data_IF_865507607230
#
_entry.id   IF_865507607230
#
_cell.length_a   1.000
_cell.length_b   1.000
_cell.length_c   1.000
_cell.angle_alpha   90.00
_cell.angle_beta   90.00
_cell.angle_gamma   90.00
#
_symmetry.space_group_name_H-M   'P 1'
#
loop_
_entity.id
_entity.type
_entity.pdbx_description
1 polymer ?
#
# COMPACT_ATOMS: atom_id res chain seq x y z
N UNK A 1 0.97 -5.35 -24.96
CA UNK A 1 1.35 -5.63 -23.27
C UNK A 1 2.27 -4.39 -23.10
N UNK A 2 2.58 -3.18 -22.38
CA UNK A 2 2.90 -2.24 -21.89
C UNK A 2 4.01 -3.14 -20.78
N UNK A 3 5.44 -3.42 -21.22
CA UNK A 3 6.13 -3.58 -20.17
C UNK A 3 6.69 -2.17 -19.34
N UNK A 4 6.81 -1.20 -19.71
CA UNK A 4 7.43 -0.20 -19.18
C UNK A 4 6.76 0.13 -17.55
N UNK A 5 5.98 -0.55 -17.08
CA UNK A 5 5.36 0.07 -16.02
C UNK A 5 5.71 -1.33 -14.75
N UNK A 6 6.53 -2.40 -15.73
CA UNK A 6 6.73 -2.94 -14.00
C UNK A 6 7.85 -2.86 -14.02
N UNK A 7 8.55 -2.56 -12.56
CA UNK A 7 9.71 -2.50 -11.88
C UNK A 7 10.31 -3.65 -11.26
N UNK A 8 11.56 -3.52 -10.85
CA UNK A 8 12.25 -4.74 -9.44
C UNK A 8 12.79 -3.87 -9.17
N UNK A 9 13.17 -3.89 -7.43
CA UNK A 9 14.01 -3.34 -6.49
C UNK A 9 14.76 -2.94 -7.15
N UNK A 10 15.51 -2.14 -6.36
CA UNK A 10 16.63 -1.31 -6.55
C UNK A 10 16.34 -0.31 -8.15
N UNK A 11 15.60 -0.36 -9.20
CA UNK A 11 15.79 -0.38 -10.06
C UNK A 11 15.12 1.85 -9.94
N UNK A 12 15.94 2.23 -10.77
CA UNK A 12 15.49 4.19 -10.44
C UNK A 12 14.30 4.47 -11.06
N UNK A 13 13.81 5.11 -10.55
CA UNK A 13 11.99 5.56 -10.82
C UNK A 13 12.44 7.19 -11.37
N UNK A 14 13.16 7.96 -10.57
CA UNK A 14 13.25 9.20 -10.71
C UNK A 14 14.29 10.04 -10.04
N UNK A 15 14.29 11.26 -9.67
CA UNK A 15 14.56 12.06 -9.05
C UNK A 15 13.78 12.45 -7.63
N UNK A 16 14.51 12.67 -6.86
CA UNK A 16 13.54 13.04 -5.01
C UNK A 16 12.65 14.50 -5.20
N UNK A 17 13.38 15.51 -5.94
CA UNK A 17 12.70 16.68 -6.14
C UNK A 17 11.22 16.58 -6.65
N UNK A 18 11.10 16.19 -7.77
CA UNK A 18 10.14 15.88 -8.73
C UNK A 18 9.18 15.27 -7.93
N UNK A 19 9.41 14.35 -7.19
CA UNK A 19 8.54 12.99 -6.82
C UNK A 19 8.25 12.69 -5.19
N UNK A 20 7.47 12.50 -4.98
CA UNK A 20 7.42 12.24 -3.71
C UNK A 20 7.20 10.20 -3.13
N UNK A 21 8.40 10.00 -2.68
CA UNK A 21 8.12 8.62 -2.20
C UNK A 21 7.09 7.81 -1.88
N UNK A 22 6.37 7.02 -2.19
CA UNK A 22 5.19 6.93 -1.44
C UNK A 22 4.90 4.91 -1.53
N UNK A 23 3.95 4.45 -1.35
CA UNK A 23 4.33 3.07 -0.45
C UNK A 23 5.25 2.49 -1.98
N UNK A 24 6.39 1.17 -1.75
CA UNK A 24 6.48 0.85 -2.57
C UNK A 24 7.93 1.21 -3.05
N UNK A 25 8.51 2.18 -2.81
CA UNK A 25 9.63 3.19 -3.42
C UNK A 25 9.91 3.70 -1.97
N UNK A 26 11.33 4.34 -2.53
CA UNK A 26 12.14 4.92 -0.92
C UNK A 26 13.10 6.21 -1.91
N UNK A 27 13.50 7.15 -1.01
CA UNK A 27 14.55 7.70 -1.28
C UNK A 27 16.06 7.12 -0.86
N UNK A 28 16.68 7.47 -1.60
CA UNK A 28 18.26 7.41 -1.50
C UNK A 28 19.28 8.28 -1.93
N UNK A 29 19.81 9.19 -1.58
CA UNK A 29 20.19 10.35 -1.76
C UNK A 29 19.19 11.24 -2.77
N UNK A 30 19.46 11.70 -3.96
CA UNK A 30 18.52 12.99 -4.91
C UNK A 30 18.16 11.82 -5.73
N UNK A 31 17.83 10.64 -5.13
CA UNK A 31 17.16 9.34 -6.69
C UNK A 31 16.06 8.44 -5.70
N UNK A 32 15.09 8.25 -6.07
CA UNK A 32 13.81 7.58 -6.33
C UNK A 32 14.18 5.74 -6.36
N UNK A 33 13.73 5.24 -5.55
CA UNK A 33 13.88 3.52 -6.10
C UNK A 33 12.57 2.62 -6.01
N UNK A 34 12.56 1.84 -6.75
CA UNK A 34 11.39 0.87 -6.07
C UNK A 34 12.19 0.10 -4.93
N UNK A 35 11.40 -0.29 -4.14
CA UNK A 35 11.37 -1.37 -2.58
C UNK A 35 11.13 -2.87 -3.05
N UNK A 36 10.30 -3.07 -3.80
CA UNK A 36 9.19 -4.54 -4.16
C UNK A 36 9.13 -4.31 -6.05
N UNK A 37 8.78 -5.42 -6.45
CA UNK A 37 8.53 -5.92 -7.67
C UNK A 37 7.31 -5.17 -7.88
N UNK A 38 6.54 -4.71 -8.90
CA UNK A 38 5.40 -4.08 -9.24
C UNK A 38 5.13 -3.32 -10.21
N UNK A 39 4.33 -2.78 -10.47
CA UNK A 39 3.53 -1.50 -11.07
C UNK A 39 3.98 -0.29 -10.89
N UNK A 40 4.86 0.47 -11.57
CA UNK A 40 4.77 1.71 -11.09
C UNK A 40 3.31 2.42 -11.34
N UNK A 41 3.33 3.65 -10.51
CA UNK A 41 2.07 4.60 -10.54
C UNK A 41 2.50 5.76 -10.02
N UNK A 42 2.24 6.76 -10.60
CA UNK A 42 2.20 8.79 -10.09
C UNK A 42 0.85 8.93 -10.37
N UNK A 43 0.75 9.17 -9.16
CA UNK A 43 -0.74 10.12 -8.36
C UNK A 43 -0.25 11.47 -8.43
N UNK A 44 -0.93 12.20 -9.06
CA UNK A 44 -1.08 13.65 -8.62
C UNK A 44 -1.92 14.01 -7.29
N UNK A 45 -1.32 14.37 -5.96
CA UNK A 45 -2.32 14.61 -4.70
C UNK A 45 -2.32 16.39 -4.53
N UNK A 46 -3.40 16.97 -4.93
CA UNK A 46 -3.91 18.22 -5.16
C UNK A 46 -4.22 18.32 -3.54
N UNK A 47 -2.72 18.64 -2.82
CA UNK A 47 -3.21 19.35 -1.77
C UNK A 47 -2.47 20.10 -1.26
N UNK A 48 -2.87 21.63 -1.96
CA UNK A 48 -1.42 22.93 -1.85
C UNK A 48 -0.37 22.84 -2.55
N UNK A 49 -0.07 22.13 -3.06
CA UNK A 49 1.29 22.32 -4.54
C UNK A 49 1.14 20.54 -4.76
N UNK A 50 1.15 21.21 -6.89
CA UNK A 50 1.30 19.78 -7.35
C UNK A 50 2.28 18.49 -7.41
N UNK A 51 2.28 18.38 -6.10
CA UNK A 51 2.95 17.10 -5.82
C UNK A 51 3.04 15.93 -6.50
N UNK A 52 3.75 15.07 -6.85
CA UNK A 52 3.42 13.76 -7.96
C UNK A 52 4.47 12.67 -6.50
N UNK A 53 2.97 11.80 -6.64
CA UNK A 53 3.68 10.86 -5.85
C UNK A 53 3.73 9.69 -6.18
N UNK A 54 4.93 8.92 -6.23
CA UNK A 54 5.51 7.76 -7.01
C UNK A 54 5.28 6.43 -6.31
N UNK A 55 4.44 5.60 -7.05
CA UNK A 55 3.99 4.56 -5.74
C UNK A 55 4.03 3.12 -6.81
N UNK A 56 4.65 1.89 -5.90
CA UNK A 56 4.92 0.74 -6.88
C UNK A 56 4.35 -0.28 -5.50
N UNK A 57 2.65 -0.34 -6.76
CA UNK A 57 2.18 -1.83 -6.10
C UNK A 57 1.86 -2.58 -6.59
N UNK A 58 2.24 -4.08 -5.82
CA UNK A 58 2.14 -5.43 -6.39
C UNK A 58 0.86 -5.89 -6.54
N UNK A 59 0.64 -6.44 -7.63
CA UNK A 59 -0.79 -6.59 -8.00
C UNK A 59 -2.09 -7.57 -7.00
N UNK A 60 -1.12 -8.25 -6.17
CA UNK A 60 -1.87 -8.18 -4.61
C UNK A 60 -1.49 -7.54 -3.69
N UNK A 61 -2.96 -6.54 -3.72
CA UNK A 61 -3.08 -5.53 -2.77
C UNK A 61 -2.20 -5.77 -1.40
N UNK A 62 -2.02 -4.84 -0.44
CA UNK A 62 -1.73 -4.97 1.01
C UNK A 62 -2.82 -5.02 1.74
N UNK A 63 -2.46 -6.27 3.04
CA UNK A 63 -3.64 -6.05 3.67
C UNK A 63 -3.78 -4.97 4.13
N UNK A 64 -5.61 -4.69 4.39
CA UNK A 64 -5.62 -3.68 5.12
C UNK A 64 -5.35 -3.73 6.91
N UNK A 65 -4.81 -3.15 7.13
CA UNK A 65 -4.67 -2.97 8.84
C UNK A 65 -5.58 -1.63 9.81
N UNK A 66 -6.28 -2.73 10.39
CA UNK A 66 -7.28 -1.93 11.02
C UNK A 66 -6.77 -0.65 11.80
N UNK A 67 -7.58 0.31 11.87
CA UNK A 67 -7.18 1.28 13.20
C UNK A 67 -8.67 1.68 13.70
N UNK A 68 -8.02 2.54 14.86
CA UNK A 68 -9.02 2.90 16.24
C UNK A 68 -10.31 3.30 15.32
N UNK A 69 -11.80 2.96 15.37
CA UNK A 69 -12.84 3.29 15.16
C UNK A 69 -12.91 2.88 13.15
N UNK A 70 -11.85 2.03 13.02
CA UNK A 70 -12.34 0.80 11.76
C UNK A 70 -13.53 0.25 12.08
N UNK A 71 -14.33 0.11 11.17
CA UNK A 71 -15.56 -0.66 10.61
C UNK A 71 -14.82 -2.37 10.37
N UNK A 72 -15.04 -3.21 10.92
CA UNK A 72 -14.45 -4.44 10.63
C UNK A 72 -15.61 -5.31 10.34
N UNK A 73 -15.57 -6.37 9.31
CA UNK A 73 -16.39 -7.68 9.01
C UNK A 73 -15.47 -8.98 9.55
N UNK A 74 -16.12 -9.66 10.14
CA UNK A 74 -15.35 -10.57 10.97
C UNK A 74 -15.85 -11.90 10.68
N UNK A 75 -15.33 -12.91 11.03
CA UNK A 75 -15.57 -14.11 11.16
C UNK A 75 -15.50 -14.63 12.70
N UNK A 76 -16.87 -14.93 13.40
CA UNK A 76 -16.35 -15.73 15.28
C UNK A 76 -15.77 -17.08 14.95
N UNK A 77 -14.53 -16.97 15.66
CA UNK A 77 -13.60 -18.21 15.56
C UNK A 77 -14.16 -18.86 17.02
N UNK A 78 -14.44 -18.07 18.39
CA UNK A 78 -14.63 -18.59 19.60
C UNK A 78 -15.61 -17.83 19.94
N UNK A 79 -16.47 -18.66 21.22
CA UNK A 79 -17.58 -17.95 22.18
C UNK A 79 -17.27 -17.82 23.57
N UNK A 80 -17.46 -17.52 24.62
CA UNK A 80 -17.04 -17.34 25.50
C UNK A 80 -18.12 -16.82 26.69
N UNK A 81 -18.31 -16.96 28.10
CA UNK A 81 -19.01 -16.35 28.41
C UNK A 81 -18.72 -14.77 28.77
N UNK A 82 -17.76 -14.72 28.80
CA UNK A 82 -17.29 -13.41 28.55
C UNK A 82 -16.47 -12.47 27.45
N UNK A 83 -16.21 -12.93 26.37
CA UNK A 83 -15.72 -12.74 25.20
C UNK A 83 -16.22 -13.12 23.87
N UNK A 84 -15.61 -12.44 22.82
CA UNK A 84 -16.03 -13.33 21.05
C UNK A 84 -14.41 -12.98 20.93
N UNK A 85 -13.72 -13.95 20.25
CA UNK A 85 -12.86 -14.00 19.21
C UNK A 85 -13.09 -14.22 18.05
N UNK A 86 -12.65 -12.77 17.29
CA UNK A 86 -13.08 -13.08 15.54
C UNK A 86 -12.17 -12.58 14.85
N UNK A 87 -11.94 -13.15 13.70
CA UNK A 87 -10.70 -13.37 12.91
C UNK A 87 -11.18 -12.13 11.91
N UNK A 88 -10.94 -11.27 11.93
CA UNK A 88 -10.62 -9.99 10.63
C UNK A 88 -10.70 -10.34 9.50
N UNK A 89 -12.14 -9.99 8.97
CA UNK A 89 -11.65 -10.88 7.01
C UNK A 89 -11.65 -9.28 6.32
N UNK A 90 -12.52 -8.25 6.65
CA UNK A 90 -12.19 -7.36 5.98
C UNK A 90 -12.43 -5.93 6.80
N UNK A 91 -11.74 -5.23 6.08
CA UNK A 91 -11.41 -3.74 6.74
C UNK A 91 -12.07 -2.53 6.42
N UNK A 92 -13.08 -1.97 6.26
CA UNK A 92 -13.69 -0.96 5.88
C UNK A 92 -14.52 -1.82 4.50
N UNK A 93 -13.47 -1.38 3.23
CA UNK A 93 -13.65 -2.06 1.69
C UNK A 93 -12.72 -2.77 1.48
N UNK A 94 -11.81 -2.86 2.11
CA UNK A 94 -10.49 -3.78 1.76
C UNK A 94 -10.16 -4.95 2.01
N UNK A 95 -10.32 -6.18 1.63
CA UNK A 95 -10.40 -7.36 2.05
C UNK A 95 -9.00 -7.91 3.31
N UNK A 96 -8.81 -8.42 4.02
CA UNK A 96 -7.64 -8.75 4.66
C UNK A 96 -7.56 -10.29 4.46
N UNK A 97 -6.33 -10.25 3.73
CA UNK A 97 -5.64 -11.48 3.47
C UNK A 97 -5.23 -12.58 4.58
N UNK A 98 -5.64 -13.72 4.98
CA UNK A 98 -4.68 -14.64 6.32
C UNK A 98 -3.88 -14.71 5.98
N UNK A 99 -2.56 -14.43 6.66
CA UNK A 99 -1.55 -14.91 6.61
C UNK A 99 -0.85 -16.38 7.41
#
# INVERSE_FOLDING_TARGET
MNTKNIVTPGQRLGFAQDYVAGPGTYVRGNLLYASVVGMKRVSKQTAEGETLVLTVSREKQQSAIPEVCSLITGKVIRITPKEAVVSIMVVDNSPRKRL
#
